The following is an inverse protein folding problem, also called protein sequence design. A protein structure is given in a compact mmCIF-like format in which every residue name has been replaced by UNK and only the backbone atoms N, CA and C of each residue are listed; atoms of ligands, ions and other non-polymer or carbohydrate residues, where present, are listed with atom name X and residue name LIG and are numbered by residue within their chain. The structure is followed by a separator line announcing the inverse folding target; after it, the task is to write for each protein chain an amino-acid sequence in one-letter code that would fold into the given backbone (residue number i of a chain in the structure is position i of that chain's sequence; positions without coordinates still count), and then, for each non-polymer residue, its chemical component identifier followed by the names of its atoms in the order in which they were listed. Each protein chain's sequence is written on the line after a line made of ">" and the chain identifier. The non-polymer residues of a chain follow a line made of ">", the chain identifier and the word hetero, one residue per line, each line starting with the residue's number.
data_IF_921817768142
#
_entry.id   IF_921817768142
#
_cell.length_a   1.000
_cell.length_b   1.000
_cell.length_c   1.000
_cell.angle_alpha   90.00
_cell.angle_beta   90.00
_cell.angle_gamma   90.00
#
_symmetry.space_group_name_H-M   'P 1'
#
loop_
_entity.id
_entity.type
_entity.pdbx_description
1 polymer ?
#
# COMPACT_ATOMS: atom_id res chain seq x y z
N UNK A 1 -0.09 5.45 -25.30
CA UNK A 1 -0.51 4.26 -24.41
C UNK A 1 0.08 3.90 -23.27
N UNK A 2 0.26 4.56 -22.31
CA UNK A 2 1.25 4.60 -20.84
C UNK A 2 1.44 3.39 -20.21
N UNK A 3 2.53 2.51 -20.03
CA UNK A 3 2.73 1.31 -19.75
C UNK A 3 2.29 0.95 -18.34
N UNK A 4 1.93 -0.26 -18.39
CA UNK A 4 0.95 -1.25 -17.34
C UNK A 4 1.68 -1.23 -16.17
N UNK A 5 2.10 -0.16 -15.22
CA UNK A 5 2.59 -0.17 -14.25
C UNK A 5 1.82 -0.87 -13.11
N UNK A 6 2.51 -1.88 -12.46
CA UNK A 6 2.50 -3.11 -11.72
C UNK A 6 1.38 -2.15 -10.79
N UNK A 7 0.54 -2.45 -10.27
CA UNK A 7 -0.07 -1.75 -8.82
C UNK A 7 -0.43 -2.73 -7.99
N UNK A 8 -0.40 -2.03 -6.57
CA UNK A 8 -0.09 -3.02 -5.36
C UNK A 8 -1.18 -2.48 -4.19
N UNK A 9 -1.87 -3.02 -4.22
CA UNK A 9 -2.76 -2.39 -2.78
C UNK A 9 -1.74 -2.84 -1.07
N UNK A 10 -2.04 -2.33 -0.36
CA UNK A 10 -1.70 -2.57 1.01
C UNK A 10 -2.50 -2.21 1.80
N UNK A 11 -3.31 -3.11 2.53
CA UNK A 11 -4.05 -3.39 2.66
C UNK A 11 -3.69 -3.66 4.37
N UNK A 12 -4.25 -2.98 5.28
CA UNK A 12 -4.89 -3.22 7.00
C UNK A 12 -5.73 -3.24 7.73
N UNK A 13 -6.90 -4.30 7.42
CA UNK A 13 -7.86 -4.57 7.95
C UNK A 13 -7.44 -4.85 9.43
N UNK A 14 -8.93 -4.58 10.00
CA UNK A 14 -9.31 -4.43 11.58
C UNK A 14 -8.31 -3.72 12.35
N UNK A 15 -7.68 -3.87 13.32
CA UNK A 15 -7.44 -3.34 14.91
C UNK A 15 -5.42 -3.14 14.96
N UNK A 16 -5.09 -3.87 13.81
CA UNK A 16 -3.85 -3.43 13.63
C UNK A 16 -3.19 -2.18 13.23
N UNK A 17 -2.16 -1.26 14.13
CA UNK A 17 -1.73 -0.32 14.91
C UNK A 17 -0.77 -0.19 14.43
N UNK A 18 0.07 -1.44 13.59
CA UNK A 18 1.50 -1.77 13.15
C UNK A 18 2.10 -0.96 11.73
N UNK A 19 2.29 0.40 11.87
CA UNK A 19 1.87 1.40 10.85
C UNK A 19 3.02 1.52 9.92
N UNK A 20 4.41 1.46 10.62
CA UNK A 20 5.78 1.96 10.39
C UNK A 20 6.11 0.96 9.19
N UNK A 21 5.82 0.01 9.38
CA UNK A 21 6.66 -0.82 7.85
C UNK A 21 5.57 -0.77 7.17
N UNK A 22 4.54 -1.10 6.98
CA UNK A 22 3.29 -0.85 5.71
C UNK A 22 4.22 0.60 5.14
N UNK A 23 4.13 1.72 5.82
CA UNK A 23 4.67 3.39 4.82
C UNK A 23 5.89 2.91 4.39
N UNK A 24 6.92 2.16 4.88
CA UNK A 24 8.12 2.33 4.55
C UNK A 24 8.00 1.17 3.56
N UNK A 25 7.68 -0.48 2.90
CA UNK A 25 7.33 -0.88 2.04
C UNK A 25 6.59 0.25 0.77
N UNK A 26 5.58 0.72 0.86
CA UNK A 26 4.39 1.75 0.19
C UNK A 26 5.77 2.59 -0.56
N UNK A 27 6.28 3.67 0.38
CA UNK A 27 7.40 3.90 0.04
C UNK A 27 8.74 3.41 -1.11
N UNK A 28 8.89 2.76 -0.52
CA UNK A 28 10.05 1.87 -1.80
C UNK A 28 9.03 1.06 -3.03
N UNK A 29 8.38 0.54 -3.06
CA UNK A 29 7.40 0.30 -4.03
C UNK A 29 7.35 1.36 -4.60
N UNK A 30 6.76 2.77 -4.10
CA UNK A 30 6.73 3.97 -5.13
C UNK A 30 8.13 4.36 -5.91
N UNK A 31 8.92 4.28 -4.81
CA UNK A 31 10.27 4.45 -5.74
C UNK A 31 11.25 3.71 -6.55
N UNK A 32 10.21 2.35 -6.52
CA UNK A 32 10.48 1.44 -7.61
C UNK A 32 9.48 1.74 -8.73
N UNK A 33 9.02 2.69 -8.74
CA UNK A 33 7.80 3.03 -10.30
C UNK A 33 6.39 2.06 -10.28
N UNK A 34 6.37 1.65 -9.57
CA UNK A 34 4.98 0.81 -8.77
C UNK A 34 3.59 1.87 -8.59
N UNK A 35 2.41 1.72 -8.75
CA UNK A 35 1.64 2.09 -8.36
C UNK A 35 1.33 1.78 -7.12
N UNK A 36 0.97 2.50 -6.41
CA UNK A 36 1.16 1.91 -4.70
C UNK A 36 0.06 2.83 -3.88
N UNK A 37 -1.32 2.13 -3.39
CA UNK A 37 -2.36 2.35 -2.87
C UNK A 37 -2.36 1.71 -1.26
N UNK A 38 -2.34 2.52 -0.26
CA UNK A 38 -2.32 2.36 1.07
C UNK A 38 -3.38 2.64 1.82
N UNK A 39 -4.26 1.88 2.57
CA UNK A 39 -5.50 1.56 3.09
C UNK A 39 -5.78 2.81 4.14
N UNK A 40 -4.72 2.01 4.64
CA UNK A 40 -5.06 3.33 6.38
C UNK A 40 -5.13 2.19 7.12
N UNK A 41 -5.32 2.75 8.43
CA UNK A 41 -5.47 1.99 9.40
C UNK A 41 -6.81 1.35 9.64
N UNK A 42 -7.22 0.83 10.27
CA UNK A 42 -8.80 0.47 10.71
C UNK A 42 -9.78 0.14 9.45
N UNK A 43 -9.58 -0.43 8.32
CA UNK A 43 -10.36 -0.85 7.69
C UNK A 43 -10.88 -1.73 7.76
N UNK A 44 -11.97 -2.34 6.50
CA UNK A 44 -12.34 -3.57 6.35
C UNK A 44 -12.22 -4.18 5.55
N UNK A 45 -12.56 -5.54 5.62
CA UNK A 45 -11.78 -6.40 4.04
C UNK A 45 -13.00 -5.88 2.73
N UNK A 46 -14.10 -5.32 2.90
CA UNK A 46 -14.98 -5.36 2.04
C UNK A 46 -14.81 -3.67 1.78
#
# INVERSE_FOLDING_TARGET
>A
MGENKLKVLIGKPGLDGHDRGAKVVARALRDAGFEVVYTGLHQTPE
#
